data_IF_173488593578
#
_entry.id   IF_173488593578
#
_cell.length_a   1.000
_cell.length_b   1.000
_cell.length_c   1.000
_cell.angle_alpha   90.00
_cell.angle_beta   90.00
_cell.angle_gamma   90.00
#
_symmetry.space_group_name_H-M   'P 1'
#
loop_
_entity.id
_entity.type
_entity.pdbx_description
1 polymer ?
#
# COMPACT_ATOMS: atom_id res chain seq x y z
N UNK A 1 16.63 10.13 73.74
CA UNK A 1 16.53 11.91 74.07
C UNK A 1 16.80 12.66 72.63
N UNK A 2 16.04 14.08 72.51
CA UNK A 2 15.55 14.58 71.29
C UNK A 2 16.61 14.92 70.62
N UNK A 3 17.09 14.48 69.12
CA UNK A 3 17.56 15.08 68.21
C UNK A 3 16.25 16.77 67.26
N UNK A 4 17.25 17.61 66.94
CA UNK A 4 16.96 18.93 66.41
C UNK A 4 15.67 19.14 65.30
N UNK A 5 15.00 20.10 65.24
CA UNK A 5 14.52 20.72 64.32
C UNK A 5 15.08 21.69 63.35
N UNK A 6 14.98 21.54 62.48
CA UNK A 6 15.62 22.37 61.13
C UNK A 6 14.49 23.25 60.64
N UNK A 7 13.82 23.80 60.50
CA UNK A 7 12.91 25.27 59.94
C UNK A 7 13.39 25.78 58.51
N UNK A 8 12.35 24.78 57.35
CA UNK A 8 12.32 25.40 56.37
C UNK A 8 11.43 26.75 56.05
N UNK A 9 12.52 27.51 55.29
CA UNK A 9 12.25 28.84 54.44
C UNK A 9 11.58 28.90 53.14
N UNK A 10 10.09 29.57 53.79
CA UNK A 10 9.16 29.69 52.04
C UNK A 10 10.25 31.05 52.03
N UNK A 11 10.34 31.58 50.45
CA UNK A 11 10.38 32.92 49.89
C UNK A 11 9.68 32.78 48.75
N UNK A 12 8.99 34.12 48.54
CA UNK A 12 8.43 34.72 48.00
C UNK A 12 8.78 35.66 46.47
N UNK A 13 8.15 35.48 45.27
CA UNK A 13 8.12 36.28 43.99
C UNK A 13 9.43 36.18 43.09
N UNK A 14 9.14 36.61 41.87
CA UNK A 14 8.39 37.69 41.15
C UNK A 14 7.51 37.22 40.29
N UNK A 15 6.12 37.49 39.77
CA UNK A 15 5.89 37.77 38.27
C UNK A 15 5.85 38.08 37.18
N UNK A 16 6.63 37.40 36.48
CA UNK A 16 7.09 37.62 35.02
C UNK A 16 5.95 37.39 34.05
N UNK A 17 4.98 38.42 32.97
CA UNK A 17 5.59 37.55 31.16
C UNK A 17 3.96 37.87 30.93
N UNK A 18 2.87 38.83 31.13
CA UNK A 18 1.77 38.79 29.84
C UNK A 18 2.99 38.53 28.63
N UNK A 19 2.70 37.48 27.95
CA UNK A 19 2.93 37.51 26.19
C UNK A 19 1.65 37.98 25.94
N UNK A 20 1.36 39.26 25.55
CA UNK A 20 0.95 39.56 24.75
C UNK A 20 0.66 38.44 23.22
N UNK A 21 -0.16 37.44 23.23
CA UNK A 21 -0.11 37.07 22.32
C UNK A 21 -1.03 37.36 21.20
N UNK A 22 -0.03 37.93 20.08
CA UNK A 22 -0.22 38.43 18.83
C UNK A 22 -1.06 37.72 17.95
N UNK A 23 -2.00 37.96 18.16
CA UNK A 23 -2.75 37.37 16.94
C UNK A 23 -2.48 36.56 16.11
N UNK A 24 -1.45 35.75 15.75
CA UNK A 24 -1.04 35.19 14.56
C UNK A 24 -2.19 34.93 13.78
N UNK A 25 -2.23 35.76 12.75
CA UNK A 25 -3.19 35.16 11.25
C UNK A 25 -3.56 34.11 11.08
N UNK A 26 -4.88 33.20 11.33
CA UNK A 26 -4.40 31.40 10.99
C UNK A 26 -3.94 31.79 9.77
N UNK A 27 -2.82 30.34 9.65
CA UNK A 27 -2.33 29.79 8.31
C UNK A 27 -3.16 29.39 7.52
N UNK A 28 -3.41 29.89 6.35
CA UNK A 28 -4.19 29.24 5.53
C UNK A 28 -3.77 28.11 4.91
N UNK A 29 -2.57 27.95 4.84
CA UNK A 29 -2.05 26.52 4.34
C UNK A 29 -1.29 25.85 5.30
N UNK A 30 -1.98 24.47 5.72
CA UNK A 30 -1.79 23.84 6.95
C UNK A 30 -0.36 22.96 6.74
N UNK A 31 -0.03 23.00 5.53
CA UNK A 31 0.49 22.15 4.58
C UNK A 31 0.76 20.97 3.62
N UNK A 32 1.30 20.45 3.19
CA UNK A 32 1.83 19.68 1.75
C UNK A 32 1.86 18.07 2.14
N UNK A 33 0.55 17.17 1.76
CA UNK A 33 1.44 15.98 2.09
C UNK A 33 1.03 15.05 0.84
N UNK A 34 2.37 14.12 0.26
CA UNK A 34 2.32 13.13 -0.52
C UNK A 34 1.16 12.19 -0.74
N UNK A 35 0.73 11.58 -1.82
CA UNK A 35 -0.64 10.74 -1.83
C UNK A 35 -0.10 10.15 -2.35
N UNK A 36 -1.10 9.32 -3.13
CA UNK A 36 -1.14 8.15 -4.26
C UNK A 36 -0.24 6.69 -4.10
N UNK A 37 0.77 7.01 -5.27
CA UNK A 37 1.30 5.79 -6.00
C UNK A 37 2.82 6.33 -5.61
N UNK A 38 3.25 7.56 -4.65
CA UNK A 38 4.52 8.58 -4.63
C UNK A 38 4.57 8.15 -2.30
N UNK A 39 2.81 8.44 -2.14
CA UNK A 39 3.26 8.45 -1.04
C UNK A 39 3.76 6.66 -0.12
N UNK A 40 2.96 5.39 -1.51
CA UNK A 40 3.14 4.44 -1.38
C UNK A 40 4.20 3.55 -1.60
N UNK A 41 4.87 4.40 -1.90
CA UNK A 41 6.49 2.95 -2.39
C UNK A 41 5.80 2.41 -3.85
N UNK A 42 4.50 3.33 -4.53
CA UNK A 42 4.57 1.81 -5.87
C UNK A 42 4.64 2.32 -7.00
N UNK A 43 5.49 3.57 -7.53
CA UNK A 43 5.57 4.01 -8.42
C UNK A 43 6.44 2.60 -9.43
N UNK A 44 5.95 2.35 -10.84
CA UNK A 44 6.13 1.70 -11.29
C UNK A 44 7.38 2.63 -12.36
N UNK A 45 8.07 1.47 -13.52
CA UNK A 45 8.87 2.00 -14.63
C UNK A 45 7.71 2.87 -15.64
N UNK A 46 8.22 4.14 -15.99
CA UNK A 46 7.16 4.71 -16.74
C UNK A 46 6.09 5.54 -16.08
N UNK A 47 6.01 5.16 -14.76
CA UNK A 47 5.24 6.28 -13.70
C UNK A 47 5.48 7.52 -14.14
N UNK A 48 4.90 8.82 -14.95
CA UNK A 48 5.36 10.28 -14.93
C UNK A 48 4.67 10.83 -14.18
N UNK A 49 3.36 10.40 -13.51
CA UNK A 49 2.29 11.62 -12.72
C UNK A 49 2.26 11.43 -11.25
N UNK A 50 2.29 11.96 -10.31
CA UNK A 50 2.48 12.29 -8.52
C UNK A 50 1.50 13.37 -8.23
N UNK A 51 1.15 12.50 -6.98
CA UNK A 51 -0.24 13.28 -6.28
C UNK A 51 0.58 14.18 -5.31
N UNK A 52 -0.27 14.92 -5.11
CA UNK A 52 0.61 15.91 -3.80
C UNK A 52 -1.50 16.48 -3.00
N UNK A 53 -1.53 16.42 -1.54
CA UNK A 53 -2.76 17.20 -1.21
C UNK A 53 -1.95 18.31 -0.50
N UNK A 54 -2.90 19.21 -0.59
CA UNK A 54 -2.57 21.01 0.25
C UNK A 54 -3.88 21.16 0.98
N UNK A 55 -3.62 20.87 2.51
CA UNK A 55 -4.79 21.16 3.40
C UNK A 55 -4.80 22.67 3.80
N UNK A 56 -5.74 23.04 3.53
CA UNK A 56 -6.31 24.39 3.89
C UNK A 56 -7.29 24.93 5.13
N UNK A 57 -7.06 25.48 5.99
CA UNK A 57 -7.71 25.89 7.18
C UNK A 57 -9.32 25.92 6.97
N UNK A 58 -9.46 26.51 5.65
CA UNK A 58 -10.78 26.71 5.26
C UNK A 58 -11.49 26.20 4.21
N UNK A 59 -12.84 26.21 3.93
CA UNK A 59 -12.50 25.40 2.24
C UNK A 59 -11.96 25.71 1.62
N UNK A 60 -11.52 25.45 0.58
CA UNK A 60 -10.71 25.94 -0.53
C UNK A 60 -11.39 26.68 -1.74
N UNK A 61 -10.94 27.40 -2.44
CA UNK A 61 -11.69 28.09 -3.04
C UNK A 61 -10.70 28.44 -4.16
N UNK A 62 -11.52 29.32 -5.53
CA UNK A 62 -11.41 29.41 -6.79
C UNK A 62 -10.01 30.61 -6.64
N UNK A 63 -10.46 31.57 -5.79
CA UNK A 63 -9.55 33.11 -5.28
C UNK A 63 -8.30 32.05 -4.60
N UNK A 64 -8.29 30.99 -3.71
CA UNK A 64 -7.31 30.77 -3.25
C UNK A 64 -6.44 29.69 -4.45
N UNK A 65 -6.84 28.98 -5.28
CA UNK A 65 -6.13 28.29 -5.97
C UNK A 65 -5.63 29.15 -6.97
N UNK A 66 -6.21 30.32 -7.49
CA UNK A 66 -5.21 30.88 -8.41
C UNK A 66 -4.30 31.73 -7.95
N UNK A 67 -4.24 32.44 -6.51
CA UNK A 67 -3.69 32.67 -5.49
C UNK A 67 -2.20 31.89 -5.69
N UNK A 68 -2.49 30.72 -5.33
CA UNK A 68 -1.16 29.80 -5.18
C UNK A 68 -1.39 29.05 -6.55
N UNK A 69 -1.00 29.47 -7.57
CA UNK A 69 -0.92 29.19 -8.61
C UNK A 69 -0.04 30.00 -9.17
N UNK A 70 -0.75 31.33 -9.10
CA UNK A 70 0.31 32.53 -9.42
C UNK A 70 1.26 32.87 -8.99
N UNK A 71 1.76 32.44 -7.74
CA UNK A 71 3.05 32.42 -6.77
C UNK A 71 3.80 31.50 -6.43
N UNK A 72 3.39 30.12 -6.93
CA UNK A 72 3.94 29.28 -7.01
C UNK A 72 5.46 28.91 -7.90
N UNK A 73 5.42 29.53 -9.62
CA UNK A 73 6.78 29.87 -10.21
C UNK A 73 7.46 30.34 -9.63
N UNK A 74 7.30 31.68 -8.84
CA UNK A 74 8.42 32.20 -8.24
C UNK A 74 9.08 31.70 -7.00
N UNK A 75 8.24 30.94 -6.17
CA UNK A 75 8.77 30.10 -5.19
C UNK A 75 9.75 28.79 -5.88
N UNK A 76 9.24 28.29 -6.68
CA UNK A 76 10.28 27.07 -7.32
C UNK A 76 11.25 28.19 -7.95
N UNK A 77 11.69 29.08 -8.60
CA UNK A 77 12.55 30.00 -9.52
C UNK A 77 13.38 29.71 -8.49
N UNK A 78 12.98 30.27 -7.03
CA UNK A 78 13.95 30.66 -6.03
C UNK A 78 14.81 29.67 -5.21
N UNK A 79 14.14 28.02 -5.84
CA UNK A 79 14.80 26.66 -5.43
C UNK A 79 16.01 26.06 -6.27
N UNK A 80 15.10 26.51 -7.96
CA UNK A 80 15.83 25.58 -8.84
C UNK A 80 16.02 26.40 -10.22
N UNK A 81 16.96 26.06 -11.20
CA UNK A 81 17.24 26.53 -12.22
C UNK A 81 16.21 26.21 -13.53
N UNK A 82 15.59 24.65 -12.64
CA UNK A 82 14.75 23.67 -13.55
C UNK A 82 13.55 24.43 -14.12
N UNK A 83 13.03 24.51 -15.29
CA UNK A 83 11.76 24.91 -15.95
C UNK A 83 10.51 24.10 -15.63
N UNK A 84 9.46 24.62 -15.40
CA UNK A 84 8.84 23.96 -14.90
C UNK A 84 7.24 24.65 -15.58
N UNK A 85 6.59 23.97 -16.50
CA UNK A 85 4.86 24.68 -16.23
C UNK A 85 3.85 24.22 -15.52
N UNK A 86 3.42 25.64 -14.98
CA UNK A 86 1.96 25.39 -13.73
C UNK A 86 1.06 25.89 -14.42
N UNK A 87 0.04 24.63 -14.42
CA UNK A 87 -1.25 24.60 -14.82
C UNK A 87 -2.06 24.69 -13.64
N UNK A 88 -3.46 25.92 -13.83
CA UNK A 88 -4.22 25.64 -13.10
C UNK A 88 -5.73 24.65 -13.40
N UNK A 89 -6.27 23.58 -13.12
CA UNK A 89 -7.43 23.41 -12.83
C UNK A 89 -8.41 23.42 -12.25
N UNK A 90 -9.42 23.97 -12.43
CA UNK A 90 -10.07 24.49 -11.08
C UNK A 90 -11.09 23.19 -10.99
N UNK A 91 -11.83 22.52 -12.01
CA UNK A 91 -12.77 21.27 -12.19
C UNK A 91 -12.35 20.23 -11.69
N UNK A 92 -10.99 19.93 -11.54
CA UNK A 92 -9.85 18.92 -10.85
C UNK A 92 -9.35 19.88 -8.83
N UNK A 93 -9.76 21.07 -8.91
CA UNK A 93 -9.54 21.56 -7.55
C UNK A 93 -8.04 21.45 -7.02
N UNK A 94 -6.95 21.79 -8.64
CA UNK A 94 -5.83 21.35 -8.24
C UNK A 94 -5.08 22.52 -9.35
N UNK A 95 -3.52 22.05 -8.85
CA UNK A 95 -2.31 22.86 -9.72
C UNK A 95 -1.73 21.64 -10.15
N UNK A 96 -1.30 21.71 -11.57
CA UNK A 96 -0.27 20.76 -12.71
C UNK A 96 0.58 21.37 -12.40
N UNK A 97 1.97 20.63 -12.08
CA UNK A 97 3.61 20.91 -12.31
C UNK A 97 3.96 20.23 -12.99
N UNK A 98 4.63 20.88 -14.05
CA UNK A 98 4.83 19.73 -15.50
C UNK A 98 6.76 20.20 -15.45
N UNK A 99 7.07 18.91 -15.99
CA UNK A 99 8.93 19.53 -16.02
C UNK A 99 8.87 19.91 -17.34
N UNK A 100 9.24 20.74 -17.93
CA UNK A 100 9.63 20.81 -19.54
C UNK A 100 10.61 20.09 -20.03
N UNK A 101 11.34 19.27 -19.37
CA UNK A 101 12.55 18.10 -19.33
C UNK A 101 11.75 16.80 -19.81
N UNK A 102 12.24 16.19 -20.98
CA UNK A 102 12.03 15.23 -21.24
C UNK A 102 12.45 13.91 -20.65
N UNK A 103 12.08 12.90 -19.87
CA UNK A 103 10.52 12.66 -20.02
C UNK A 103 9.87 13.38 -19.34
N UNK A 104 8.54 14.32 -19.83
CA UNK A 104 7.86 15.01 -18.94
C UNK A 104 7.33 14.87 -17.97
N UNK A 105 7.60 14.67 -16.91
CA UNK A 105 6.83 14.89 -15.19
C UNK A 105 5.81 15.51 -15.08
N UNK A 106 4.51 14.98 -14.59
CA UNK A 106 3.99 16.03 -13.86
C UNK A 106 3.34 15.85 -12.64
N UNK A 107 2.93 17.19 -11.84
CA UNK A 107 3.29 16.73 -10.29
C UNK A 107 1.41 17.56 -10.32
N UNK A 108 0.23 16.58 -9.28
CA UNK A 108 -1.12 16.86 -9.37
C UNK A 108 -1.23 17.33 -8.22
N UNK A 109 -1.36 19.05 -7.72
CA UNK A 109 -1.59 19.72 -6.37
C UNK A 109 -2.52 19.84 -5.86
N UNK A 110 -3.65 19.14 -5.42
CA UNK A 110 -4.90 18.95 -5.31
C UNK A 110 -4.90 19.72 -3.55
N UNK A 111 -6.21 20.78 -3.48
CA UNK A 111 -6.31 21.80 -2.16
C UNK A 111 -7.40 21.16 -1.89
N UNK A 112 -7.79 21.14 -0.20
CA UNK A 112 -8.68 20.23 0.09
C UNK A 112 -8.58 20.74 1.50
N UNK A 113 -9.54 20.79 2.48
CA UNK A 113 -10.10 20.96 3.65
C UNK A 113 -10.83 20.47 4.35
N UNK A 114 -9.97 19.42 5.69
CA UNK A 114 -10.81 19.00 6.68
C UNK A 114 -12.57 19.35 7.42
N UNK A 115 -12.86 20.62 6.65
CA UNK A 115 -14.17 21.08 6.89
C UNK A 115 -14.97 20.91 5.80
N UNK A 116 -14.25 20.65 4.64
CA UNK A 116 -15.34 20.19 3.34
C UNK A 116 -16.22 18.64 3.67
N UNK A 117 -15.36 17.54 4.88
CA UNK A 117 -16.76 16.52 5.27
C UNK A 117 -18.01 17.46 6.35
N UNK A 118 -17.79 18.05 7.13
CA UNK A 118 -18.52 18.79 8.41
C UNK A 118 -19.96 19.21 7.46
N UNK A 119 -19.97 19.73 6.31
CA UNK A 119 -21.37 19.62 5.93
C UNK A 119 -21.98 18.19 5.21
N UNK A 120 -21.83 17.44 5.40
CA UNK A 120 -22.42 16.26 5.11
C UNK A 120 -23.11 15.82 6.56
N UNK A 121 -22.27 16.70 7.52
CA UNK A 121 -23.44 16.19 9.84
C UNK A 121 -24.32 17.25 9.75
N UNK A 122 -24.19 18.46 8.56
CA UNK A 122 -25.14 19.33 9.26
C UNK A 122 -26.54 19.29 8.36
N UNK A 123 -26.88 18.40 7.60
CA UNK A 123 -28.61 17.97 6.94
C UNK A 123 -28.95 17.25 8.11
N UNK A 124 -28.64 16.89 9.17
CA UNK A 124 -29.57 16.43 9.97
C UNK A 124 -29.28 17.27 11.32
N UNK A 125 -30.74 18.09 11.09
CA UNK A 125 -30.66 18.35 13.06
C UNK A 125 -29.28 19.05 13.64
N UNK A 126 -28.65 19.97 13.74
CA UNK A 126 -28.71 20.99 14.62
C UNK A 126 -28.19 22.19 14.08
N UNK A 127 -28.53 23.40 14.15
CA UNK A 127 -27.81 24.71 13.91
C UNK A 127 -27.02 25.02 14.52
N UNK A 128 -25.77 25.58 14.07
CA UNK A 128 -24.33 26.18 14.68
C UNK A 128 -23.79 26.69 13.53
N UNK A 129 -23.85 28.40 13.52
CA UNK A 129 -23.33 29.04 12.52
C UNK A 129 -22.59 28.65 11.42
N UNK A 130 -23.66 28.63 10.50
CA UNK A 130 -23.37 28.64 9.01
C UNK A 130 -22.66 29.90 8.67
N UNK A 131 -20.86 30.05 8.41
CA UNK A 131 -20.44 30.66 7.86
C UNK A 131 -21.11 30.78 5.92
N UNK A 132 -21.67 31.69 5.72
CA UNK A 132 -22.12 31.28 4.34
C UNK A 132 -21.06 30.86 3.69
N UNK A 133 -20.91 29.67 2.75
CA UNK A 133 -19.90 29.27 2.06
C UNK A 133 -19.48 30.07 1.16
N UNK A 134 -18.26 30.86 0.92
CA UNK A 134 -18.18 32.11 -0.52
C UNK A 134 -18.56 31.14 -1.34
N UNK A 135 -18.86 32.38 -2.42
CA UNK A 135 -19.49 31.92 -4.01
C UNK A 135 -18.75 31.00 -4.73
N UNK A 136 -17.08 30.87 -4.80
CA UNK A 136 -16.24 30.72 -5.34
C UNK A 136 -15.39 29.34 -4.61
N UNK A 137 -16.01 28.55 -3.93
CA UNK A 137 -15.63 27.09 -2.90
C UNK A 137 -15.40 26.05 -3.94
N UNK A 138 -14.31 25.75 -3.78
CA UNK A 138 -14.03 24.47 -5.42
C UNK A 138 -15.03 23.30 -4.91
N UNK A 139 -14.97 22.59 -6.04
CA UNK A 139 -15.83 21.50 -6.37
C UNK A 139 -15.43 20.13 -4.99
N UNK A 140 -16.63 20.26 -4.56
CA UNK A 140 -16.91 19.00 -3.24
C UNK A 140 -16.12 17.60 -3.36
N UNK A 141 -16.36 17.21 -4.68
CA UNK A 141 -16.41 15.71 -4.58
C UNK A 141 -14.53 15.81 -4.80
N UNK A 142 -13.85 16.71 -5.73
CA UNK A 142 -12.60 16.25 -5.97
C UNK A 142 -11.89 16.80 -4.23
N UNK A 143 -12.39 17.91 -3.24
CA UNK A 143 -12.01 18.21 -2.21
C UNK A 143 -11.94 16.83 -1.50
N UNK A 144 -13.07 15.73 -1.76
CA UNK A 144 -13.40 14.51 -0.50
C UNK A 144 -12.31 13.55 -1.37
N UNK A 145 -12.31 13.39 -2.79
CA UNK A 145 -11.49 12.24 -3.16
C UNK A 145 -9.66 12.71 -2.81
N UNK A 146 -9.71 14.17 -2.43
CA UNK A 146 -8.36 14.11 -2.08
C UNK A 146 -7.92 13.78 -0.20
N UNK A 147 -9.20 14.32 0.13
CA UNK A 147 -9.32 13.53 1.71
C UNK A 147 -9.18 11.88 1.80
N UNK A 148 -9.74 11.55 0.76
CA UNK A 148 -9.55 9.94 0.57
C UNK A 148 -8.18 9.69 0.20
N UNK A 149 -7.68 10.53 -0.57
CA UNK A 149 -6.59 9.54 -1.16
C UNK A 149 -5.37 10.05 -0.12
N UNK A 150 -5.49 10.95 1.41
CA UNK A 150 -4.90 11.33 2.65
C UNK A 150 -4.94 9.80 3.59
N UNK A 151 -6.27 9.49 3.46
CA UNK A 151 -6.52 8.69 4.18
C UNK A 151 -5.65 7.26 3.98
N UNK A 152 -5.95 6.96 2.89
CA UNK A 152 -5.67 6.14 1.75
C UNK A 152 -4.13 5.88 2.43
N UNK A 153 -3.29 7.07 2.28
CA UNK A 153 -2.08 7.06 1.78
C UNK A 153 -1.70 6.53 3.48
N UNK A 154 -2.01 7.55 4.48
CA UNK A 154 -1.65 7.31 5.95
C UNK A 154 -2.40 5.79 6.64
N UNK A 155 -3.55 4.95 5.96
CA UNK A 155 -3.55 3.48 5.68
C UNK A 155 -2.22 2.98 5.46
N UNK A 156 -1.67 3.06 4.51
CA UNK A 156 -1.44 2.22 3.75
C UNK A 156 0.20 2.07 4.27
N UNK A 157 0.74 3.20 4.94
CA UNK A 157 1.86 3.75 5.64
C UNK A 157 1.11 2.45 6.82
N UNK A 158 0.82 2.59 7.69
CA UNK A 158 0.75 2.24 8.64
C UNK A 158 0.05 0.52 9.09
N UNK A 159 0.04 -0.22 7.31
CA UNK A 159 -1.16 -1.25 7.41
C UNK A 159 -0.21 -2.61 6.37
N UNK A 160 0.05 -1.38 5.07
CA UNK A 160 0.36 -2.03 4.10
C UNK A 160 2.15 -2.05 4.24
N UNK A 161 2.93 -0.93 4.19
CA UNK A 161 4.27 -0.83 4.01
C UNK A 161 5.26 -1.87 4.93
N UNK A 162 4.81 -1.86 5.88
CA UNK A 162 5.45 -2.91 7.16
C UNK A 162 5.35 -4.53 7.02
N UNK A 163 4.23 -4.62 6.33
CA UNK A 163 3.74 -6.42 5.62
C UNK A 163 4.73 -6.56 4.92
N UNK A 164 5.19 -7.75 5.09
CA UNK A 164 6.13 -8.58 4.23
C UNK A 164 5.54 -8.78 3.01
N UNK A 165 5.90 -8.50 2.35
CA UNK A 165 5.86 -9.21 0.32
C UNK A 165 4.71 -8.35 0.01
N UNK A 166 3.86 -7.49 0.54
CA UNK A 166 2.93 -6.84 0.38
C UNK A 166 3.36 -5.53 -0.87
N UNK A 167 3.68 -4.71 -0.59
CA UNK A 167 4.17 -3.52 -1.10
C UNK A 167 4.23 -4.31 -2.60
N UNK A 168 5.62 -5.67 -2.65
CA UNK A 168 6.25 -6.32 -4.33
C UNK A 168 4.85 -6.57 -4.47
N UNK A 169 3.95 -7.38 -3.97
CA UNK A 169 3.02 -8.08 -4.87
C UNK A 169 1.85 -6.99 -5.53
N UNK A 170 1.51 -6.08 -4.86
CA UNK A 170 1.33 -4.43 -4.64
C UNK A 170 1.37 -3.95 -6.16
N UNK A 171 2.55 -3.97 -6.62
CA UNK A 171 3.71 -3.64 -7.72
C UNK A 171 3.31 -4.46 -8.45
N UNK A 172 3.27 -5.44 -8.41
CA UNK A 172 3.31 -7.14 -9.40
C UNK A 172 1.36 -6.44 -10.09
N UNK A 173 0.73 -6.78 -9.15
CA UNK A 173 -0.47 -6.46 -9.25
C UNK A 173 -1.08 -5.13 -10.54
N UNK A 174 -0.43 -3.88 -9.71
CA UNK A 174 -0.47 -2.86 -10.60
C UNK A 174 0.40 -2.88 -12.17
N UNK A 175 1.34 -3.49 -12.30
CA UNK A 175 1.39 -3.87 -13.76
C UNK A 175 0.61 -5.10 -14.76
N UNK A 176 -0.37 -5.96 -13.72
CA UNK A 176 -1.07 -6.72 -14.22
C UNK A 176 -2.00 -6.12 -14.69
N UNK A 177 -2.52 -5.13 -13.84
CA UNK A 177 -3.92 -4.48 -14.25
C UNK A 177 -3.34 -3.27 -15.71
N UNK A 178 -2.54 -3.18 -15.67
CA UNK A 178 -1.76 -2.72 -16.78
C UNK A 178 -1.93 -3.35 -18.25
N UNK A 179 -1.55 -4.50 -18.30
CA UNK A 179 -1.09 -5.43 -19.31
C UNK A 179 -2.15 -6.13 -19.65
N UNK A 180 -3.36 -6.19 -18.48
CA UNK A 180 -4.26 -7.39 -18.96
C UNK A 180 -5.24 -6.57 -18.90
N UNK A 181 -6.19 -6.26 -20.02
CA UNK A 181 -7.62 -5.44 -19.63
C UNK A 181 -8.55 -5.99 -18.83
N UNK A 182 -8.51 -7.41 -18.44
CA UNK A 182 -9.54 -7.95 -17.66
C UNK A 182 -9.50 -7.05 -16.00
N UNK A 183 -7.95 -6.99 -16.16
CA UNK A 183 -7.85 -6.31 -14.38
C UNK A 183 -7.76 -4.85 -14.38
N UNK A 184 -8.06 -4.08 -15.59
CA UNK A 184 -8.21 -2.58 -15.69
C UNK A 184 -8.89 -1.86 -14.69
N UNK A 185 -10.70 -2.39 -14.58
CA UNK A 185 -11.27 -2.08 -14.03
C UNK A 185 -11.47 -1.81 -12.46
N UNK A 186 -10.57 -2.77 -11.90
CA UNK A 186 -10.23 -2.89 -10.14
C UNK A 186 -9.68 -1.82 -10.24
N UNK A 187 -10.23 -0.99 -9.47
CA UNK A 187 -9.54 0.52 -8.99
C UNK A 187 -8.36 0.24 -7.79
N UNK A 188 -7.43 1.26 -8.00
CA UNK A 188 -5.88 0.90 -7.34
C UNK A 188 -6.50 0.79 -5.80
N UNK A 189 -7.30 1.38 -5.27
CA UNK A 189 -7.44 1.34 -4.20
C UNK A 189 -7.56 -0.35 -3.49
N UNK A 190 -9.22 -0.58 -4.08
CA UNK A 190 -9.57 -1.47 -3.85
C UNK A 190 -8.46 -2.91 -4.02
N UNK A 191 -7.73 -2.95 -5.36
CA UNK A 191 -6.56 -3.83 -5.23
C UNK A 191 -5.50 -3.70 -4.23
N UNK A 192 -4.60 -2.54 -3.74
CA UNK A 192 -4.18 -2.20 -2.65
C UNK A 192 -4.72 -2.85 -1.28
N UNK A 193 -5.61 -2.91 -0.90
CA UNK A 193 -6.68 -3.07 -0.12
C UNK A 193 -6.70 -4.98 -0.17
N UNK A 194 -7.11 -5.38 -1.32
CA UNK A 194 -7.06 -6.53 -1.64
C UNK A 194 -6.00 -7.66 -1.63
N UNK A 195 -4.40 -6.76 -1.51
CA UNK A 195 -3.76 -7.72 -1.24
C UNK A 195 -3.31 -7.57 -0.05
N UNK A 196 -3.36 -6.40 0.75
CA UNK A 196 -3.07 -6.33 2.33
C UNK A 196 -4.05 -7.47 2.84
N UNK A 197 -5.02 -7.81 2.94
CA UNK A 197 -5.94 -8.09 3.49
C UNK A 197 -5.60 -9.94 3.13
N UNK A 198 -5.55 -10.17 1.95
CA UNK A 198 -4.49 -11.34 1.64
C UNK A 198 -3.83 -12.07 2.48
N UNK A 199 -2.75 -10.94 2.29
CA UNK A 199 -1.40 -11.02 2.67
C UNK A 199 -1.11 -10.85 4.29
N UNK A 200 -1.89 -10.34 4.71
CA UNK A 200 -2.07 -10.09 6.52
C UNK A 200 -2.77 -10.98 7.01
N UNK A 201 -3.60 -11.91 6.39
CA UNK A 201 -4.22 -13.29 6.75
C UNK A 201 -3.84 -14.39 6.88
N UNK A 202 -2.45 -14.30 6.01
CA UNK A 202 -2.15 -15.63 5.71
C UNK A 202 -0.67 -16.38 6.57
N UNK A 203 -0.28 -15.84 7.68
CA UNK A 203 0.46 -15.53 8.37
C UNK A 203 1.76 -14.95 8.56
N UNK A 204 2.43 -15.25 9.46
CA UNK A 204 3.99 -14.14 9.58
C UNK A 204 4.68 -14.90 8.37
N UNK A 205 5.25 -13.57 7.19
CA UNK A 205 6.73 -13.76 7.06
C UNK A 205 6.42 -14.26 5.65
N UNK A 206 5.41 -14.40 4.86
CA UNK A 206 5.72 -14.84 3.57
C UNK A 206 6.21 -14.43 2.58
N UNK A 207 6.58 -15.34 1.72
CA UNK A 207 7.78 -15.18 0.47
C UNK A 207 6.32 -13.90 -0.67
N UNK A 208 7.44 -13.34 -1.29
CA UNK A 208 6.50 -12.87 -2.40
C UNK A 208 5.78 -13.88 -3.40
N UNK A 209 6.06 -15.02 -3.48
CA UNK A 209 5.47 -15.98 -4.50
C UNK A 209 4.58 -16.49 -3.65
N UNK A 210 4.70 -16.92 -2.67
CA UNK A 210 3.40 -17.59 -1.77
C UNK A 210 1.99 -16.37 -1.28
N UNK A 211 2.65 -14.85 -0.98
CA UNK A 211 1.68 -13.88 -1.06
C UNK A 211 0.88 -13.57 -2.50
N UNK A 212 1.81 -13.65 -3.68
CA UNK A 212 1.12 -13.24 -5.09
C UNK A 212 -0.40 -14.83 -5.20
N UNK A 213 0.79 -15.55 -4.74
CA UNK A 213 -0.07 -16.53 -4.92
C UNK A 213 -1.87 -17.29 -4.26
N UNK A 214 -1.63 -16.54 -2.73
CA UNK A 214 -2.34 -16.58 -1.65
C UNK A 214 -3.99 -15.12 -2.48
N UNK A 215 -3.53 -13.74 -2.92
CA UNK A 215 -4.47 -13.22 -3.54
C UNK A 215 -4.62 -13.52 -4.86
N UNK A 216 -4.45 -14.75 -6.03
CA UNK A 216 -5.13 -15.42 -6.75
C UNK A 216 -6.42 -16.38 -5.97
N UNK A 217 -5.35 -17.19 -5.13
CA UNK A 217 -6.67 -17.72 -4.26
C UNK A 217 -7.58 -17.45 -3.68
N UNK A 218 -7.78 -16.10 -3.02
CA UNK A 218 -8.49 -15.53 -2.69
C UNK A 218 -9.47 -14.53 -3.34
N UNK A 219 -9.12 -14.68 -4.78
CA UNK A 219 -9.92 -14.12 -5.97
C UNK A 219 -10.79 -15.01 -6.56
N UNK A 220 -9.72 -15.85 -6.63
CA UNK A 220 -10.35 -17.32 -7.44
C UNK A 220 -11.68 -17.98 -6.50
N UNK A 221 -11.78 -17.91 -5.17
CA UNK A 221 -12.72 -18.28 -4.54
C UNK A 221 -13.66 -17.70 -4.48
N UNK A 222 -14.01 -16.72 -5.24
CA UNK A 222 -15.02 -15.94 -5.60
C UNK A 222 -15.70 -14.51 -4.54
N UNK A 223 -14.11 -13.81 -3.88
CA UNK A 223 -13.94 -12.86 -3.06
C UNK A 223 -14.85 -11.95 -3.11
N UNK A 224 -14.81 -11.74 -4.30
CA UNK A 224 -15.29 -10.51 -5.45
C UNK A 224 -16.75 -10.47 -6.15
N UNK A 225 -17.23 -11.88 -6.07
CA UNK A 225 -18.27 -12.00 -6.54
C UNK A 225 -19.59 -11.58 -5.73
N UNK A 226 -21.06 -11.02 -6.63
CA UNK A 226 -22.21 -10.95 -5.43
C UNK A 226 -22.57 -12.09 -4.45
N UNK A 227 -22.68 -11.49 -3.65
CA UNK A 227 -22.91 -12.14 -2.44
C UNK A 227 -21.48 -13.16 -1.33
N UNK A 228 -20.90 -12.79 -2.21
CA UNK A 228 -19.15 -12.56 -1.41
C UNK A 228 -19.37 -11.89 -0.21
N UNK A 229 -18.55 -12.12 0.80
CA UNK A 229 -17.70 -11.10 1.98
C UNK A 229 -17.68 -9.56 1.43
N UNK A 230 -17.36 -9.56 -0.10
CA UNK A 230 -16.66 -7.88 -0.35
C UNK A 230 -15.35 -7.49 0.27
N UNK A 231 -15.28 -6.04 -0.15
CA UNK A 231 -14.20 -5.40 0.06
C UNK A 231 -14.08 -4.01 1.34
N UNK A 232 -14.48 -4.07 2.25
CA UNK A 232 -14.83 -3.39 3.33
C UNK A 232 -13.60 -1.92 3.14
N UNK A 233 -13.80 -0.61 2.81
CA UNK A 233 -13.32 0.11 3.02
C UNK A 233 -12.99 0.41 4.61
N UNK A 234 -11.29 0.41 5.03
CA UNK A 234 -11.69 0.58 6.68
C UNK A 234 -10.76 2.32 6.29
N UNK A 235 -11.44 2.95 5.56
CA UNK A 235 -10.97 4.55 5.52
C UNK A 235 -12.16 5.56 5.26
N UNK A 236 -13.37 4.57 4.95
CA UNK A 236 -14.95 5.40 5.26
C UNK A 236 -15.56 5.39 6.84
N UNK A 237 -16.18 5.66 7.02
CA UNK A 237 -16.92 6.16 8.39
C UNK A 237 -18.02 4.77 7.95
N UNK A 238 -18.81 4.92 7.07
CA UNK A 238 -20.08 4.15 6.50
C UNK A 238 -19.72 2.52 6.06
N UNK A 239 -20.12 2.05 6.17
CA UNK A 239 -19.18 0.79 5.28
C UNK A 239 -19.83 0.39 4.37
N UNK A 240 -18.92 0.62 3.39
CA UNK A 240 -18.42 1.00 1.80
C UNK A 240 -17.68 -0.12 1.30
N UNK A 241 -17.96 -1.37 0.26
CA UNK A 241 -17.37 -1.60 -0.78
C UNK A 241 -16.27 -1.06 -1.13
N UNK A 242 -15.29 -0.85 -1.19
CA UNK A 242 -14.24 -0.52 -2.10
C UNK A 242 -14.16 -0.91 -3.63
N UNK A 243 -14.62 -2.15 -3.80
CA UNK A 243 -14.63 -2.69 -4.90
C UNK A 243 -15.75 -2.69 -5.73
N UNK A 244 -16.94 -1.91 -5.22
CA UNK A 244 -18.02 -1.14 -5.48
C UNK A 244 -18.63 -0.68 -6.97
N UNK A 245 -17.52 -0.24 -7.41
CA UNK A 245 -17.11 0.36 -8.78
C UNK A 245 -17.65 -0.93 -9.80
N UNK A 246 -17.32 -2.18 -9.38
CA UNK A 246 -16.95 -3.48 -10.80
C UNK A 246 -18.39 -3.76 -11.19
N UNK A 247 -18.78 -3.45 -12.51
CA UNK A 247 -20.34 -4.47 -12.52
C UNK A 247 -19.73 -6.10 -12.47
N UNK A 248 -21.29 -6.85 -12.18
CA UNK A 248 -20.90 -8.37 -11.81
C UNK A 248 -20.44 -8.82 -13.01
N UNK A 249 -20.20 -8.20 -14.45
CA UNK A 249 -19.41 -9.05 -15.63
C UNK A 249 -17.71 -8.92 -15.11
N UNK A 250 -17.78 -7.68 -14.84
CA UNK A 250 -15.94 -7.58 -14.65
C UNK A 250 -15.48 -8.22 -13.49
N UNK A 251 -16.31 -8.31 -12.33
CA UNK A 251 -16.32 -9.47 -11.06
C UNK A 251 -15.91 -10.63 -11.07
N UNK A 252 -17.03 -11.41 -12.50
CA UNK A 252 -16.80 -12.65 -13.29
C UNK A 252 -15.83 -12.83 -13.84
N UNK A 253 -15.30 -12.09 -14.91
CA UNK A 253 -14.21 -12.02 -15.81
C UNK A 253 -12.83 -11.63 -14.30
N UNK A 254 -13.08 -11.34 -13.91
CA UNK A 254 -11.97 -11.03 -12.91
C UNK A 254 -11.47 -12.03 -12.37
N UNK A 255 -12.36 -12.52 -11.64
CA UNK A 255 -12.33 -14.22 -11.00
C UNK A 255 -12.15 -14.95 -11.82
N UNK A 256 -12.68 -15.24 -12.98
CA UNK A 256 -12.07 -16.52 -13.94
C UNK A 256 -10.51 -16.11 -14.46
N UNK A 257 -10.13 -15.15 -14.45
CA UNK A 257 -8.69 -14.57 -15.10
C UNK A 257 -7.86 -15.26 -13.43
N UNK A 258 -8.48 -14.53 -12.35
CA UNK A 258 -7.30 -15.39 -11.19
C UNK A 258 -7.47 -17.08 -11.31
N UNK A 259 -8.58 -17.63 -11.54
CA UNK A 259 -8.43 -18.80 -11.66
C UNK A 259 -7.54 -19.54 -12.32
N UNK A 260 -7.78 -18.84 -13.54
CA UNK A 260 -6.15 -19.22 -14.64
C UNK A 260 -5.19 -19.09 -14.36
N UNK A 261 -5.05 -17.73 -13.49
CA UNK A 261 -3.45 -17.63 -13.16
C UNK A 261 -3.11 -18.00 -12.63
N UNK A 262 -4.26 -18.52 -11.15
CA UNK A 262 -3.51 -19.62 -9.63
C UNK A 262 -3.31 -21.42 -10.17
N UNK A 263 -4.08 -21.90 -11.40
CA UNK A 263 -3.81 -22.85 -12.42
C UNK A 263 -2.14 -22.92 -12.61
N UNK A 264 -2.01 -21.25 -13.56
CA UNK A 264 -0.74 -21.45 -14.05
C UNK A 264 0.46 -21.70 -12.86
N UNK A 265 -0.15 -20.92 -11.95
CA UNK A 265 1.27 -20.62 -10.91
C UNK A 265 1.38 -22.50 -10.51
N UNK A 266 0.38 -22.89 -9.82
CA UNK A 266 0.02 -24.59 -9.57
C UNK A 266 1.57 -25.35 -10.37
N UNK A 267 1.14 -24.96 -12.02
CA UNK A 267 1.97 -25.50 -12.71
C UNK A 267 3.20 -24.99 -13.35
N UNK A 268 3.89 -24.66 -12.49
CA UNK A 268 5.00 -23.45 -12.64
C UNK A 268 5.21 -22.70 -13.80
N UNK A 269 4.46 -22.51 -13.86
CA UNK A 269 3.70 -21.42 -15.88
C UNK A 269 4.13 -19.80 -14.58
N UNK A 270 4.07 -19.65 -14.12
CA UNK A 270 3.90 -18.24 -13.33
C UNK A 270 4.74 -16.78 -14.34
N UNK A 271 5.68 -17.78 -14.90
CA UNK A 271 6.13 -16.45 -15.87
C UNK A 271 5.10 -16.14 -16.58
N UNK A 272 4.32 -16.74 -17.34
CA UNK A 272 3.08 -16.28 -18.03
C UNK A 272 1.93 -15.24 -17.51
N UNK A 273 1.99 -15.62 -16.24
CA UNK A 273 0.80 -14.35 -15.43
C UNK A 273 1.68 -12.88 -14.98
N UNK A 274 3.30 -12.97 -15.06
CA UNK A 274 4.00 -12.27 -14.85
C UNK A 274 4.14 -11.45 -16.38
N UNK A 275 3.44 -12.28 -17.70
CA UNK A 275 4.29 -11.55 -18.65
C UNK A 275 5.59 -11.60 -19.07
N UNK A 276 6.51 -12.50 -18.51
CA UNK A 276 7.73 -12.91 -19.00
C UNK A 276 8.24 -14.02 -19.58
N UNK A 277 9.25 -14.13 -20.01
CA UNK A 277 10.36 -15.45 -20.18
C UNK A 277 10.32 -16.11 -19.14
N UNK A 278 10.47 -17.27 -18.86
CA UNK A 278 10.81 -18.24 -17.71
C UNK A 278 12.35 -18.10 -17.81
N UNK A 279 12.26 -17.76 -16.52
CA UNK A 279 14.16 -17.87 -15.99
C UNK A 279 14.78 -18.97 -16.27
N UNK A 280 16.19 -18.83 -16.41
CA UNK A 280 17.16 -19.84 -16.84
C UNK A 280 16.97 -21.09 -15.61
N UNK A 281 16.59 -22.32 -15.73
CA UNK A 281 17.14 -23.23 -14.58
C UNK A 281 18.30 -23.42 -13.83
N UNK A 282 18.39 -23.48 -12.34
CA UNK A 282 19.20 -22.76 -11.66
C UNK A 282 20.39 -23.82 -11.81
N UNK A 283 21.64 -23.63 -12.32
CA UNK A 283 22.71 -24.88 -12.20
C UNK A 283 23.09 -25.64 -11.33
N UNK A 284 22.80 -25.33 -10.13
CA UNK A 284 22.91 -26.20 -8.87
C UNK A 284 21.81 -27.29 -8.76
N UNK A 285 20.97 -27.52 -9.01
CA UNK A 285 19.73 -28.51 -8.71
C UNK A 285 20.48 -29.83 -9.53
N UNK A 286 21.05 -29.59 -10.72
CA UNK A 286 21.86 -30.33 -10.98
C UNK A 286 22.11 -32.14 -10.39
N UNK A 287 22.96 -31.46 -9.62
CA UNK A 287 23.72 -32.18 -8.25
C UNK A 287 22.70 -33.03 -7.35
N UNK A 288 22.11 -32.40 -6.94
CA UNK A 288 20.97 -33.55 -6.07
C UNK A 288 19.95 -34.15 -6.34
N UNK A 289 19.49 -34.49 -7.50
CA UNK A 289 18.94 -35.83 -8.06
C UNK A 289 19.89 -36.27 -8.54
N UNK A 290 20.80 -37.21 -7.35
CA UNK A 290 20.59 -38.65 -8.37
C UNK A 290 18.87 -39.69 -7.89
N UNK A 291 19.04 -39.71 -9.56
CA UNK A 291 17.75 -40.74 -9.97
C UNK A 291 18.11 -41.88 -8.90
N UNK A 292 17.99 -42.27 -7.61
CA UNK A 292 17.59 -43.75 -6.57
C UNK A 292 16.27 -44.07 -7.59
N UNK A 293 16.64 -44.87 -8.68
CA UNK A 293 15.86 -45.98 -9.53
C UNK A 293 14.64 -46.41 -8.46
N UNK A 294 13.31 -45.92 -8.74
CA UNK A 294 12.21 -46.09 -8.10
C UNK A 294 12.13 -47.70 -8.72
N UNK A 295 12.48 -49.06 -7.55
CA UNK A 295 12.51 -49.87 -7.61
C UNK A 295 11.05 -50.66 -8.18
N UNK A 296 10.38 -50.72 -9.62
CA UNK A 296 9.43 -51.29 -9.71
C UNK A 296 9.43 -52.46 -9.05
N UNK A 297 8.47 -52.75 -8.54
CA UNK A 297 8.04 -54.27 -8.07
C UNK A 297 6.83 -54.68 -8.88
N UNK A 298 7.13 -55.39 -9.81
CA UNK A 298 7.04 -56.27 -10.60
C UNK A 298 7.15 -57.53 -10.26
N UNK A 299 5.99 -58.17 -9.71
CA UNK A 299 5.94 -59.84 -9.10
C UNK A 299 6.23 -60.15 -10.13
N UNK A 300 7.26 -61.22 -10.84
CA UNK A 300 6.97 -62.58 -11.08
C UNK A 300 7.98 -63.33 -10.90
N UNK A 301 7.72 -64.63 -10.69
CA UNK A 301 8.69 -65.73 -10.16
C UNK A 301 9.67 -66.67 -11.31
N UNK A 302 10.64 -66.23 -11.00
CA UNK A 302 11.73 -66.97 -11.57
C UNK A 302 12.95 -67.67 -10.91
N UNK A 303 13.31 -68.74 -11.01
CA UNK A 303 14.61 -69.44 -10.17
C UNK A 303 15.70 -69.16 -10.78
N UNK A 304 16.74 -69.13 -9.87
CA UNK A 304 18.38 -68.88 -9.53
C UNK A 304 18.65 -68.58 -8.44
N UNK A 305 19.98 -69.97 -8.58
CA UNK A 305 20.36 -70.43 -6.99
C UNK A 305 21.96 -69.58 -7.01
N UNK A 306 22.26 -69.26 -6.14
CA UNK A 306 23.99 -68.73 -5.97
C UNK A 306 24.20 -67.96 -4.59
N UNK A 307 24.80 -68.76 -3.95
CA UNK A 307 25.59 -68.67 -2.63
C UNK A 307 26.19 -67.58 -2.56
N UNK A 308 26.59 -67.21 -1.17
CA UNK A 308 27.59 -66.14 -0.90
C UNK A 308 27.47 -65.42 1.24
N UNK A 309 27.71 -66.77 2.17
CA UNK A 309 27.89 -66.40 3.06
C UNK A 309 28.85 -65.70 3.70
N UNK A 310 28.77 -64.44 5.17
CA UNK A 310 29.56 -64.47 5.91
C UNK A 310 28.75 -63.31 7.14
N UNK A 311 28.29 -63.81 8.35
CA UNK A 311 29.13 -64.25 9.69
C UNK A 311 29.40 -63.52 9.99
N UNK A 312 28.76 -62.42 11.08
CA UNK A 312 29.50 -61.81 12.54
C UNK A 312 30.24 -62.78 13.19
N UNK A 313 31.09 -62.14 13.61
CA UNK A 313 31.56 -62.80 14.85
C UNK A 313 32.58 -61.52 15.59
N UNK A 314 31.65 -60.91 16.84
CA UNK A 314 32.00 -60.87 17.95
C UNK A 314 33.17 -60.63 18.93
N UNK A 315 33.69 -59.73 19.68
CA UNK A 315 34.41 -59.79 20.64
C UNK A 315 35.98 -59.64 20.42
N UNK A 316 36.52 -58.55 21.51
CA UNK A 316 36.50 -57.50 22.68
C UNK A 316 37.71 -56.66 22.79
N UNK A 317 37.51 -55.78 23.58
CA UNK A 317 38.33 -55.71 24.49
C UNK A 317 39.31 -54.37 24.68
N UNK A 318 39.22 -53.38 26.00
CA UNK A 318 40.53 -52.86 26.97
C UNK A 318 41.28 -51.86 26.64
N UNK A 319 41.68 -51.30 27.51
CA UNK A 319 41.33 -50.09 28.38
C UNK A 319 42.14 -49.01 28.53
N UNK A 320 41.58 -47.97 29.14
CA UNK A 320 42.29 -47.22 30.23
C UNK A 320 42.83 -45.45 29.27
N UNK A 321 42.98 -44.48 29.89
CA UNK A 321 42.62 -44.27 31.16
C UNK A 321 42.61 -42.43 31.09
N UNK A 322 42.02 -42.06 32.42
CA UNK A 322 42.24 -41.06 33.30
C UNK A 322 42.05 -39.50 32.79
N UNK A 323 41.20 -38.49 33.45
CA UNK A 323 42.11 -37.10 33.40
C UNK A 323 40.53 -36.09 34.48
N UNK A 324 40.28 -36.58 35.30
CA UNK A 324 39.66 -34.91 36.10
C UNK A 324 38.81 -34.51 36.11
#
# INVERSE_FOLDING_TARGET
>A
KKEEKGVKKEKEEPKEGEKKEESAVPRVLKGVMRVGVLAKGLLLHGDLNVNLVVLCSEKPTRTLLERVADALPKQIAAITDEKYEVKRCVEEAAIIVSSESDPKTSCSVTLTSPVMRETQLADGETSTVTVKDPPDVLDRQKCLDALAALRHAKWFQARANGLQSCVVVIRILRDLCQRVPTWTPLNEWAMELLVEKCVSSGGANMSPGDALRRVFESISSGLLLPGGPGLYDPCEKDSVDAASSLTNQEREDITASAQHALRLIAFRQIHKVLGMDPLPAPKHLRQRMNPRKRRRTDSAPGEGEGEGEKKDKKEDDVDMSDGK
#
